data_IF_510635346136
#
_entry.id   IF_510635346136
#
_cell.length_a   1.000
_cell.length_b   1.000
_cell.length_c   1.000
_cell.angle_alpha   90.00
_cell.angle_beta   90.00
_cell.angle_gamma   90.00
#
_symmetry.space_group_name_H-M   'P 1'
#
loop_
_entity.id
_entity.type
_entity.pdbx_description
1 polymer ?
#
# COMPACT_ATOMS: atom_id res chain seq x y z
N UNK A 1 -18.50 -13.19 -0.93
CA UNK A 1 -18.10 -13.40 -2.43
C UNK A 1 -17.58 -12.77 -3.33
N UNK A 2 -17.73 -10.90 -2.89
CA UNK A 2 -17.81 -9.99 -3.52
C UNK A 2 -16.07 -9.79 -4.00
N UNK A 3 -15.01 -10.18 -3.63
CA UNK A 3 -13.72 -10.50 -3.73
C UNK A 3 -13.61 -11.20 -4.92
N UNK A 4 -14.48 -12.31 -5.42
CA UNK A 4 -14.19 -13.60 -6.03
C UNK A 4 -13.83 -12.90 -7.63
N UNK A 5 -14.94 -11.85 -7.90
CA UNK A 5 -14.78 -11.66 -9.07
C UNK A 5 -13.77 -10.40 -9.94
N UNK A 6 -13.02 -10.38 -8.74
CA UNK A 6 -12.15 -9.01 -8.62
C UNK A 6 -10.95 -9.10 -9.42
N UNK A 7 -10.36 -8.74 -10.24
CA UNK A 7 -9.13 -8.72 -10.85
C UNK A 7 -8.33 -7.63 -10.11
N UNK A 8 -6.93 -7.97 -9.26
CA UNK A 8 -6.13 -7.26 -8.40
C UNK A 8 -4.87 -7.63 -9.80
N UNK A 9 -4.38 -6.02 -10.17
CA UNK A 9 -3.24 -5.97 -11.15
C UNK A 9 -2.22 -4.91 -10.64
N UNK A 10 -1.15 -5.34 -10.87
CA UNK A 10 0.21 -4.26 -10.78
C UNK A 10 0.13 -3.23 -11.97
N UNK A 11 1.20 -2.21 -11.29
CA UNK A 11 1.26 -1.12 -12.46
C UNK A 11 2.12 -1.84 -13.76
N UNK A 12 3.10 -2.84 -13.53
CA UNK A 12 3.34 -3.56 -14.20
C UNK A 12 2.94 -4.26 -15.47
N UNK A 13 1.75 -4.64 -14.91
CA UNK A 13 0.23 -5.47 -15.61
C UNK A 13 -0.02 -3.99 -17.07
N UNK A 14 -0.28 -2.77 -16.34
CA UNK A 14 -0.78 -1.78 -17.03
C UNK A 14 -0.05 -1.37 -17.59
N UNK A 15 1.45 -1.05 -17.57
CA UNK A 15 2.79 -0.35 -18.07
C UNK A 15 3.23 -1.20 -19.23
N UNK A 16 3.15 -2.53 -19.02
CA UNK A 16 4.15 -3.56 -19.16
C UNK A 16 5.24 -3.69 -18.51
N UNK A 17 6.49 -4.49 -18.96
CA UNK A 17 7.19 -5.21 -18.37
C UNK A 17 8.33 -4.33 -17.86
N UNK A 18 8.75 -3.22 -18.31
CA UNK A 18 9.82 -2.25 -18.18
C UNK A 18 9.17 -0.66 -17.42
N UNK A 19 7.89 -0.80 -16.87
CA UNK A 19 7.28 0.05 -16.08
C UNK A 19 7.89 0.55 -15.28
N UNK A 20 8.81 1.70 -15.19
CA UNK A 20 9.35 2.43 -14.69
C UNK A 20 8.68 3.46 -13.34
N UNK A 21 7.54 2.73 -13.34
CA UNK A 21 6.76 3.59 -12.20
C UNK A 21 6.27 2.49 -11.23
N UNK A 22 6.31 0.80 -12.03
CA UNK A 22 6.45 0.15 -10.87
C UNK A 22 7.46 -0.16 -9.98
N UNK A 23 9.09 0.18 -10.77
CA UNK A 23 10.33 0.44 -9.90
C UNK A 23 10.14 1.77 -8.91
N UNK A 24 9.42 2.70 -9.23
CA UNK A 24 9.54 3.54 -8.24
C UNK A 24 8.55 3.52 -7.54
N UNK A 25 7.49 3.10 -7.37
CA UNK A 25 6.79 2.65 -6.90
C UNK A 25 7.72 1.02 -5.83
N UNK A 26 7.89 0.30 -6.04
CA UNK A 26 8.62 -0.81 -4.88
C UNK A 26 9.64 -0.32 -4.03
N UNK A 27 10.54 0.48 -5.28
CA UNK A 27 11.61 1.74 -4.23
C UNK A 27 10.84 2.35 -3.07
N UNK A 28 10.07 3.20 -3.53
CA UNK A 28 9.26 3.57 -2.46
C UNK A 28 8.95 3.02 -0.99
N UNK A 29 7.91 1.63 -1.51
CA UNK A 29 7.42 0.95 -0.77
C UNK A 29 8.63 0.58 0.21
N UNK A 30 9.58 0.28 -0.64
CA UNK A 30 10.53 -0.87 0.41
C UNK A 30 11.21 0.07 1.16
N UNK A 31 11.34 0.97 1.21
CA UNK A 31 12.75 1.86 1.87
C UNK A 31 11.47 2.24 2.97
N UNK A 32 9.80 2.16 2.82
CA UNK A 32 9.05 2.50 4.14
C UNK A 32 8.68 1.10 4.93
N UNK A 33 9.02 -0.01 4.15
CA UNK A 33 8.34 -0.91 4.85
C UNK A 33 8.24 -1.15 6.22
N UNK A 34 9.67 -1.01 7.16
CA UNK A 34 9.61 -1.43 8.50
C UNK A 34 9.04 -0.82 9.04
N UNK A 35 8.71 0.24 8.96
CA UNK A 35 7.11 0.98 9.85
C UNK A 35 6.19 0.75 10.16
N UNK A 36 6.08 0.24 9.18
CA UNK A 36 4.24 -0.96 8.88
C UNK A 36 4.52 -2.06 10.13
N UNK A 37 5.44 -2.50 10.39
CA UNK A 37 5.59 -3.73 11.63
C UNK A 37 5.02 -2.94 12.89
N UNK A 38 4.77 -1.17 13.22
CA UNK A 38 4.29 -0.85 14.34
C UNK A 38 3.26 -0.74 14.30
N UNK A 39 2.49 -1.28 13.25
CA UNK A 39 1.07 -1.00 12.73
C UNK A 39 0.26 -2.21 13.94
N UNK A 40 -0.53 -1.41 14.75
CA UNK A 40 -1.10 -2.21 16.25
C UNK A 40 -2.54 -2.74 15.89
N UNK A 41 -3.40 -1.10 15.01
CA UNK A 41 -4.66 -1.21 14.81
C UNK A 41 -4.82 -1.20 12.82
N UNK A 42 -5.11 -2.20 12.36
CA UNK A 42 -5.14 -1.99 11.24
C UNK A 42 -6.44 -1.43 10.65
N UNK A 43 -7.11 -1.54 11.10
CA UNK A 43 -8.73 -0.77 11.30
C UNK A 43 -8.30 0.81 11.64
N UNK A 44 -8.00 0.92 12.37
CA UNK A 44 -7.96 2.62 12.54
C UNK A 44 -6.74 3.22 11.76
N UNK A 45 -5.62 2.34 11.02
CA UNK A 45 -4.79 3.11 9.77
C UNK A 45 -5.51 3.07 8.25
N UNK A 46 -6.72 2.32 8.17
CA UNK A 46 -7.14 1.58 7.30
C UNK A 46 -8.38 3.10 7.11
N UNK A 47 -9.04 3.83 8.11
CA UNK A 47 -9.75 4.94 8.46
C UNK A 47 -9.26 6.19 8.15
N UNK A 48 -8.28 6.02 9.08
CA UNK A 48 -6.99 7.63 9.13
C UNK A 48 -6.92 7.79 7.15
N UNK A 49 -6.66 6.68 6.66
CA UNK A 49 -6.55 7.50 4.96
C UNK A 49 -8.20 7.08 3.91
N UNK A 50 -8.74 6.89 5.00
CA UNK A 50 -10.70 7.24 4.11
C UNK A 50 -10.60 5.65 3.33
N UNK A 51 -9.54 4.73 3.82
CA UNK A 51 -10.36 3.29 3.08
C UNK A 51 -11.01 2.51 4.13
N UNK A 52 -10.16 0.65 3.69
CA UNK A 52 -11.14 -0.04 4.77
C UNK A 52 -10.08 -1.43 4.40
N UNK A 53 -9.90 -2.12 5.49
CA UNK A 53 -9.27 -3.47 5.55
C UNK A 53 -10.15 -4.85 4.71
N UNK A 54 -8.75 -4.78 4.06
CA UNK A 54 -9.29 -6.47 2.85
C UNK A 54 -8.66 -7.65 3.23
N UNK A 55 -9.60 -8.63 2.83
CA UNK A 55 -9.07 -9.96 3.65
C UNK A 55 -8.82 -10.44 1.97
N UNK A 56 -7.32 -10.65 1.57
CA UNK A 56 -7.36 -11.08 -0.17
C UNK A 56 -7.25 -12.24 0.01
N UNK A 57 -6.53 -13.28 1.31
CA UNK A 57 -6.04 -14.80 1.22
C UNK A 57 -4.87 -14.76 0.31
N UNK A 58 -4.13 -14.09 0.15
CA UNK A 58 -3.03 -14.10 -0.59
C UNK A 58 -1.69 -14.45 0.71
N UNK A 59 -1.72 -14.98 1.57
CA UNK A 59 -0.92 -15.24 2.06
C UNK A 59 -0.27 -13.81 3.36
N UNK A 60 -0.72 -12.63 3.21
CA UNK A 60 -0.75 -11.40 3.62
C UNK A 60 -1.10 -11.23 5.17
N UNK A 61 -0.32 -10.13 6.08
CA UNK A 61 -0.44 -10.65 7.29
C UNK A 61 -1.73 -9.07 7.42
N UNK A 62 -1.67 -8.35 6.93
CA UNK A 62 -3.01 -7.75 6.89
C UNK A 62 -2.96 -7.07 5.39
N UNK A 63 -4.39 -6.14 4.87
CA UNK A 63 -4.61 -5.34 3.87
C UNK A 63 -5.50 -4.50 3.71
N UNK A 64 -4.95 -3.25 3.24
CA UNK A 64 -6.56 -2.31 3.39
C UNK A 64 -6.06 -1.93 1.97
N UNK A 65 -7.70 -0.89 1.71
CA UNK A 65 -7.89 -0.75 0.17
C UNK A 65 -8.75 1.01 0.12
N UNK A 66 -8.37 1.56 -0.80
CA UNK A 66 -8.29 3.37 -0.65
C UNK A 66 -8.94 3.46 -1.84
N UNK A 67 -10.73 3.69 -2.36
CA UNK A 67 -10.57 4.03 -3.70
C UNK A 67 -9.38 5.89 -3.70
N UNK A 68 -8.86 5.51 -5.25
CA UNK A 68 -8.04 6.31 -5.08
C UNK A 68 -8.81 7.59 -6.20
N UNK A 69 -9.65 7.27 -6.80
CA UNK A 69 -10.15 7.74 -8.18
C UNK A 69 -11.55 6.99 -8.56
N UNK A 70 -13.15 7.33 -9.18
CA UNK A 70 -13.95 7.05 -8.98
C UNK A 70 -14.07 5.61 -9.89
N UNK A 71 -14.08 4.51 -9.78
CA UNK A 71 -13.63 3.19 -10.29
C UNK A 71 -12.32 2.74 -10.39
N UNK A 72 -11.80 3.30 -8.90
CA UNK A 72 -9.96 3.05 -9.20
C UNK A 72 -9.68 2.53 -7.53
N UNK A 73 -9.32 1.55 -7.40
CA UNK A 73 -9.02 1.26 -6.08
C UNK A 73 -7.40 0.52 -5.72
N UNK A 74 -6.93 1.19 -5.19
CA UNK A 74 -5.36 0.49 -4.51
C UNK A 74 -5.59 -0.24 -3.33
N UNK A 75 -4.92 -1.11 -3.58
CA UNK A 75 -4.75 -1.78 -2.31
C UNK A 75 -3.37 -2.27 -2.10
N UNK A 76 -2.88 -2.20 -0.58
CA UNK A 76 -1.84 -2.04 0.16
C UNK A 76 -1.98 -3.36 0.92
N UNK A 77 -0.77 -4.25 0.39
CA UNK A 77 -0.30 -5.33 1.20
C UNK A 77 0.71 -5.81 1.90
N UNK A 78 0.60 -5.95 2.97
CA UNK A 78 1.50 -6.09 4.36
C UNK A 78 1.89 -7.52 4.83
N UNK A 79 2.98 -8.09 4.33
CA UNK A 79 3.66 -9.04 5.09
C UNK A 79 5.08 -9.11 5.87
N UNK A 80 5.11 -9.15 7.02
CA UNK A 80 5.62 -8.57 8.27
C UNK A 80 6.62 -10.07 7.93
N UNK A 81 8.16 -9.23 7.89
CA UNK A 81 9.27 -10.13 7.97
C UNK A 81 9.61 -10.72 9.42
N UNK A 82 10.66 -11.51 9.27
CA UNK A 82 10.92 -12.67 10.41
C UNK A 82 12.65 -12.76 10.20
N UNK A 83 12.98 -13.82 10.78
CA UNK A 83 14.77 -13.75 10.78
C UNK A 83 15.51 -14.06 9.38
N UNK A 84 14.61 -15.26 8.84
CA UNK A 84 14.98 -15.58 7.04
C UNK A 84 14.49 -14.50 6.14
N UNK A 85 13.42 -14.05 6.12
CA UNK A 85 12.99 -13.03 4.83
C UNK A 85 12.42 -11.73 4.91
N UNK A 86 13.18 -10.59 5.16
CA UNK A 86 12.01 -9.21 5.30
C UNK A 86 11.02 -9.21 4.81
N UNK A 87 10.23 -8.21 5.60
CA UNK A 87 9.15 -8.13 5.47
C UNK A 87 8.79 -7.40 4.07
N UNK A 88 7.50 -7.24 3.84
CA UNK A 88 7.41 -6.58 1.90
C UNK A 88 6.11 -5.76 2.15
N UNK A 89 6.01 -4.63 1.66
CA UNK A 89 4.67 -3.67 1.54
C UNK A 89 4.59 -3.69 -0.05
N UNK A 90 3.89 -4.20 -0.47
CA UNK A 90 3.44 -3.92 -2.38
C UNK A 90 1.88 -3.32 -2.27
N UNK A 91 1.57 -3.26 -3.64
CA UNK A 91 0.50 -2.33 -4.05
C UNK A 91 -0.26 -2.70 -5.31
N UNK A 92 -1.75 -3.28 -5.04
CA UNK A 92 -2.25 -3.65 -6.38
C UNK A 92 -3.43 -2.71 -6.52
N UNK A 93 -3.66 -2.71 -8.00
CA UNK A 93 -4.85 -1.87 -8.26
C UNK A 93 -6.31 -2.78 -8.58
N UNK A 94 -7.57 -2.02 -8.68
CA UNK A 94 -8.81 -2.61 -9.34
C UNK A 94 -9.53 -1.46 -10.02
N UNK A 95 -10.31 -2.16 -10.37
CA UNK A 95 -11.48 -1.28 -10.98
C UNK A 95 -11.67 -0.84 -12.39
N UNK A 96 -13.28 -0.65 -12.60
CA UNK A 96 -13.70 -0.65 -13.68
C UNK A 96 -12.91 0.89 -14.81
N UNK A 97 -12.60 1.27 -14.07
CA UNK A 97 -11.89 2.55 -14.80
C UNK A 97 -10.49 2.60 -14.59
N UNK A 98 -9.79 1.61 -14.46
CA UNK A 98 -8.48 1.76 -13.98
C UNK A 98 -7.37 2.05 -15.14
N UNK A 99 -8.03 1.82 -16.46
CA UNK A 99 -7.48 1.62 -17.39
C UNK A 99 -7.44 3.09 -17.67
N UNK A 100 -8.15 4.12 -16.86
CA UNK A 100 -8.02 5.48 -18.08
C UNK A 100 -7.27 6.38 -17.28
N UNK A 101 -6.53 5.77 -16.03
CA UNK A 101 -5.28 6.72 -15.30
C UNK A 101 -3.82 6.02 -15.78
N UNK A 102 -3.22 7.28 -15.80
CA UNK A 102 -1.44 6.54 -16.01
C UNK A 102 -1.21 6.08 -14.95
N UNK A 103 0.22 5.12 -14.98
CA UNK A 103 0.99 4.81 -14.40
C UNK A 103 1.38 5.27 -13.47
N UNK A 104 2.19 6.94 -14.25
CA UNK A 104 2.40 8.01 -13.33
C UNK A 104 1.54 8.66 -11.91
N UNK A 105 0.09 8.57 -12.66
CA UNK A 105 -0.62 9.45 -11.60
C UNK A 105 -0.84 8.23 -10.40
N UNK A 106 -0.93 7.15 -10.64
CA UNK A 106 -1.43 5.70 -10.15
C UNK A 106 -0.03 5.66 -8.77
N UNK A 107 1.23 5.87 -9.07
CA UNK A 107 2.31 5.93 -8.59
C UNK A 107 1.76 7.01 -7.51
N UNK A 108 1.89 8.74 -7.91
CA UNK A 108 2.17 9.35 -7.43
C UNK A 108 0.65 8.94 -6.42
N UNK A 109 -0.59 9.04 -6.29
CA UNK A 109 -1.73 8.40 -5.34
C UNK A 109 -1.12 7.31 -4.32
N UNK A 110 -0.51 5.75 -4.73
CA UNK A 110 0.26 5.19 -3.69
C UNK A 110 1.40 5.97 -2.59
N UNK A 111 2.44 7.03 -3.35
CA UNK A 111 3.45 7.95 -2.41
C UNK A 111 2.27 8.46 -1.29
N UNK A 112 1.72 9.35 -2.31
CA UNK A 112 0.81 9.93 -1.28
C UNK A 112 -0.07 9.53 0.04
N UNK A 113 -0.29 8.41 -0.06
CA UNK A 113 -1.18 7.52 0.65
C UNK A 113 -0.45 6.90 1.76
N UNK A 114 0.83 5.73 1.16
CA UNK A 114 2.06 5.62 2.00
C UNK A 114 2.33 6.47 3.04
N UNK A 115 2.55 7.47 2.51
CA UNK A 115 3.10 8.83 3.32
C UNK A 115 1.90 8.82 4.61
N UNK A 116 0.42 9.20 3.94
CA UNK A 116 -0.39 9.28 5.06
C UNK A 116 -0.02 8.27 5.95
N UNK A 117 0.12 7.16 5.47
CA UNK A 117 0.09 5.89 6.68
C UNK A 117 1.22 5.97 7.56
N UNK A 118 2.29 6.74 7.27
CA UNK A 118 3.29 6.76 8.29
C UNK A 118 3.22 7.68 8.50
N UNK A 119 2.53 8.57 8.69
CA UNK A 119 2.12 9.88 9.57
C UNK A 119 1.38 8.70 11.27
N UNK A 120 -0.07 7.99 10.63
CA UNK A 120 -0.56 7.14 11.61
C UNK A 120 0.43 6.51 12.10
N UNK A 121 1.89 5.90 12.10
CA UNK A 121 2.50 4.95 12.57
C UNK A 121 3.25 6.08 13.37
N UNK A 122 3.40 7.31 13.21
CA UNK A 122 3.96 8.26 13.75
C UNK A 122 3.11 8.68 15.04
N UNK A 123 2.30 8.97 14.94
CA UNK A 123 1.02 9.68 15.79
C UNK A 123 0.96 8.56 16.93
N UNK A 124 0.66 7.09 16.45
CA UNK A 124 0.42 6.13 17.60
C UNK A 124 1.40 5.41 18.04
N UNK A 125 2.23 6.03 17.72
CA UNK A 125 4.09 4.76 18.88
C UNK A 125 4.34 6.20 19.19
N UNK A 126 4.20 7.33 19.92
CA UNK A 126 4.75 8.03 19.97
C UNK A 126 6.16 7.87 20.81
N UNK A 127 6.04 7.03 21.48
CA UNK A 127 7.40 6.67 22.66
C UNK A 127 8.13 5.58 21.86
N UNK A 128 8.33 5.42 21.00
CA UNK A 128 8.71 4.42 20.02
C UNK A 128 10.05 5.09 19.06
N UNK A 129 11.21 4.31 19.05
CA UNK A 129 12.02 4.60 18.08
C UNK A 129 11.73 4.10 16.68
N UNK A 130 11.15 4.89 15.94
CA UNK A 130 10.67 4.69 14.68
C UNK A 130 11.88 5.01 13.41
N UNK A 131 11.62 4.52 11.98
CA UNK A 131 12.48 4.33 10.95
C UNK A 131 12.31 5.99 10.78
N UNK A 132 13.53 6.32 9.86
CA UNK A 132 13.77 7.92 10.25
C UNK A 132 12.76 8.36 8.99
N UNK A 133 12.04 7.48 8.56
CA UNK A 133 10.93 7.83 7.16
C UNK A 133 10.28 8.19 7.45
N UNK A 134 9.23 7.86 8.85
CA UNK A 134 8.51 8.44 9.46
C UNK A 134 8.16 9.71 10.08
N UNK A 135 9.50 10.56 10.25
CA UNK A 135 9.72 11.97 10.40
C UNK A 135 9.80 12.66 9.50
N UNK A 136 9.87 12.34 8.13
CA UNK A 136 10.40 12.79 6.81
C UNK A 136 9.23 13.32 6.05
N UNK A 137 7.90 13.05 6.84
CA UNK A 137 6.50 12.74 6.00
C UNK A 137 5.45 13.75 6.56
#
# INVERSE_FOLDING_TARGET
MGSIGKKLISLREIEGVASPHQRQVDSALAARQKAFEYVKDVVGLAKYIGGKVESLGIGEDWSLSKEIFPGVRVYFVFVKGDEEFPGSLKVLFSGKNINVMKGEDLAGFVILYVNHMLRYVRETNPDANLPEVCYRV
#
